data_IF_773095241633
#
_entry.id   IF_773095241633
#
_cell.length_a   1.000
_cell.length_b   1.000
_cell.length_c   1.000
_cell.angle_alpha   90.00
_cell.angle_beta   90.00
_cell.angle_gamma   90.00
#
_symmetry.space_group_name_H-M   'P 1'
#
loop_
_entity.id
_entity.type
_entity.pdbx_description
1 polymer ?
#
# COMPACT_ATOMS: atom_id res chain seq x y z
N UNK A 1 8.22 5.39 -21.78
CA UNK A 1 7.34 4.24 -21.31
C UNK A 1 7.16 4.20 -20.64
N UNK A 2 5.74 4.01 -19.49
CA UNK A 2 5.60 4.05 -17.65
C UNK A 2 5.71 2.36 -17.64
N UNK A 3 6.50 2.58 -16.64
CA UNK A 3 6.86 0.86 -16.04
C UNK A 3 5.16 0.55 -15.03
N UNK A 4 5.61 -0.78 -15.47
CA UNK A 4 4.11 -1.60 -14.83
C UNK A 4 4.90 -2.40 -13.31
N UNK A 5 4.03 -2.12 -12.62
CA UNK A 5 4.26 -3.37 -11.54
C UNK A 5 3.76 -4.61 -11.55
N UNK A 6 4.29 -5.07 -10.61
CA UNK A 6 3.76 -6.88 -10.49
C UNK A 6 3.18 -6.60 -8.98
N UNK A 7 1.83 -6.58 -8.97
CA UNK A 7 1.42 -7.07 -8.24
C UNK A 7 0.75 -9.07 -7.64
N UNK A 8 1.68 -9.39 -6.58
CA UNK A 8 1.10 -10.73 -6.39
C UNK A 8 0.19 -11.10 -5.63
N UNK A 9 -0.27 -12.32 -6.10
CA UNK A 9 -1.81 -12.46 -5.24
C UNK A 9 -1.68 -13.32 -4.37
N UNK A 10 -2.43 -13.24 -3.37
CA UNK A 10 -2.57 -14.10 -1.99
C UNK A 10 -4.27 -14.07 -1.61
N UNK A 11 -4.25 -15.42 -0.67
CA UNK A 11 -5.69 -16.01 -0.64
C UNK A 11 -7.35 -14.40 0.06
N UNK A 12 -5.68 -13.72 0.33
CA UNK A 12 -7.20 -12.09 0.44
C UNK A 12 -7.20 -11.27 -0.42
N UNK A 13 -6.42 -11.39 -1.79
CA UNK A 13 -6.31 -10.22 -2.78
C UNK A 13 -7.34 -10.28 -3.28
N UNK A 14 -7.68 -8.62 -3.14
CA UNK A 14 -9.46 -8.11 -4.42
C UNK A 14 -9.26 -8.70 -5.74
N UNK A 15 -8.06 -9.58 -6.22
CA UNK A 15 -8.53 -10.22 -7.33
C UNK A 15 -8.45 -10.80 -7.79
N UNK A 16 -8.74 -12.28 -6.50
CA UNK A 16 -8.96 -13.42 -6.85
C UNK A 16 -10.05 -13.98 -7.46
N UNK A 17 -10.19 -14.98 -8.65
CA UNK A 17 -11.38 -15.49 -9.09
C UNK A 17 -11.43 -14.28 -10.57
N UNK A 18 -10.88 -13.07 -10.11
CA UNK A 18 -11.24 -11.99 -11.69
C UNK A 18 -10.18 -12.97 -12.67
N UNK A 19 -10.56 -12.48 -13.62
CA UNK A 19 -10.10 -13.54 -15.18
C UNK A 19 -8.45 -12.19 -15.71
N UNK A 20 -7.80 -13.24 -16.17
CA UNK A 20 -6.78 -12.30 -17.31
C UNK A 20 -7.23 -12.12 -18.53
N UNK A 21 -7.37 -10.64 -19.08
CA UNK A 21 -7.80 -10.27 -19.90
C UNK A 21 -7.42 -11.13 -21.57
N UNK A 22 -6.17 -11.72 -21.46
CA UNK A 22 -5.31 -12.56 -22.62
C UNK A 22 -5.79 -13.75 -22.50
N UNK A 23 -5.87 -14.50 -21.34
CA UNK A 23 -6.19 -15.81 -21.33
C UNK A 23 -7.04 -16.53 -20.87
N UNK A 24 -7.80 -15.47 -20.24
CA UNK A 24 -8.87 -15.69 -19.57
C UNK A 24 -9.22 -17.09 -18.42
N UNK A 25 -8.38 -17.14 -17.96
CA UNK A 25 -8.38 -18.28 -16.84
C UNK A 25 -8.29 -17.14 -15.47
N UNK A 26 -8.95 -17.51 -14.50
CA UNK A 26 -8.93 -16.96 -13.20
C UNK A 26 -8.13 -16.95 -12.16
N UNK A 27 -7.39 -15.78 -11.50
CA UNK A 27 -6.47 -15.62 -10.79
C UNK A 27 -6.10 -16.13 -9.63
N UNK A 28 -5.92 -17.28 -9.16
CA UNK A 28 -4.68 -17.74 -7.95
C UNK A 28 -4.20 -17.57 -7.34
N UNK A 29 -4.16 -17.99 -5.86
CA UNK A 29 -3.42 -17.35 -4.74
C UNK A 29 -1.91 -18.01 -5.19
N UNK A 30 -0.74 -17.45 -5.24
CA UNK A 30 0.63 -17.29 -5.62
C UNK A 30 0.88 -16.97 -7.30
N UNK A 31 -0.14 -16.22 -7.94
CA UNK A 31 -0.01 -16.18 -9.62
C UNK A 31 0.69 -14.37 -9.08
N UNK A 32 1.59 -13.70 -10.19
CA UNK A 32 1.41 -12.52 -10.15
C UNK A 32 1.24 -11.81 -11.30
N UNK A 33 0.06 -10.75 -11.45
CA UNK A 33 -0.75 -9.94 -12.19
C UNK A 33 -0.09 -8.36 -12.17
N UNK A 34 -0.54 -7.69 -13.42
CA UNK A 34 0.02 -6.54 -13.91
C UNK A 34 -1.01 -5.94 -14.28
N UNK A 35 -1.68 -4.64 -13.92
CA UNK A 35 -2.74 -4.22 -14.27
C UNK A 35 -2.40 -3.07 -15.08
N UNK A 36 -2.76 -2.55 -16.21
CA UNK A 36 -2.62 -1.96 -17.44
C UNK A 36 -2.88 -0.41 -17.12
N UNK A 37 -2.35 0.16 -17.14
CA UNK A 37 -2.49 2.08 -16.48
C UNK A 37 -3.12 2.58 -17.80
N UNK A 38 -3.86 2.62 -18.79
CA UNK A 38 -4.76 2.90 -19.97
C UNK A 38 -5.89 2.42 -19.30
N UNK A 39 -6.15 1.17 -19.01
CA UNK A 39 -7.57 0.71 -19.07
C UNK A 39 -7.91 -0.48 -17.88
N UNK A 40 -6.95 -0.66 -17.06
CA UNK A 40 -7.06 -1.24 -15.90
C UNK A 40 -7.59 -2.68 -15.99
N UNK A 41 -7.57 -2.95 -17.25
CA UNK A 41 -7.49 -4.62 -17.52
C UNK A 41 -5.97 -4.90 -16.58
N UNK A 42 -6.52 -6.42 -16.44
CA UNK A 42 -5.33 -7.72 -15.20
C UNK A 42 -4.67 -8.25 -16.20
N UNK A 43 -3.45 -8.71 -16.04
CA UNK A 43 -2.98 -9.84 -16.66
C UNK A 43 -2.20 -10.22 -16.20
N UNK A 44 -2.31 -11.88 -16.31
CA UNK A 44 -0.71 -12.22 -15.74
C UNK A 44 0.80 -11.55 -15.87
N UNK A 45 1.69 -11.66 -15.47
CA UNK A 45 2.78 -11.24 -15.77
C UNK A 45 3.34 -12.03 -17.16
N UNK A 46 3.51 -13.08 -17.14
CA UNK A 46 3.87 -14.13 -17.95
C UNK A 46 3.03 -13.86 -19.45
N UNK A 47 1.50 -13.56 -19.26
CA UNK A 47 0.82 -13.32 -20.56
C UNK A 47 1.03 -12.05 -20.84
N UNK A 48 1.52 -10.94 -19.86
CA UNK A 48 1.89 -9.62 -20.40
C UNK A 48 2.90 -9.44 -21.59
N UNK A 49 4.12 -10.51 -20.93
CA UNK A 49 5.45 -10.79 -21.45
C UNK A 49 5.27 -11.24 -22.98
N UNK A 50 4.44 -12.22 -22.67
CA UNK A 50 4.05 -13.15 -24.18
C UNK A 50 3.55 -12.30 -25.19
N UNK A 51 3.08 -10.92 -24.80
CA UNK A 51 2.31 -10.24 -25.69
C UNK A 51 3.22 -8.89 -26.02
N UNK A 52 4.50 -8.55 -25.42
CA UNK A 52 4.99 -8.05 -26.18
C UNK A 52 5.10 -6.39 -25.10
N UNK A 53 4.84 -7.00 -23.35
CA UNK A 53 4.20 -5.94 -22.63
C UNK A 53 3.49 -4.96 -23.17
N UNK A 54 2.36 -5.26 -23.70
CA UNK A 54 1.29 -4.72 -23.70
C UNK A 54 0.11 -5.60 -23.39
N UNK A 55 -0.63 -4.25 -23.48
CA UNK A 55 -2.61 -4.68 -22.90
C UNK A 55 -2.96 -5.60 -24.27
N UNK A 56 -4.08 -6.09 -24.03
CA UNK A 56 -4.53 -7.35 -25.03
C UNK A 56 -6.08 -6.77 -24.85
N UNK A 57 -6.48 -6.18 -23.76
CA UNK A 57 -8.44 -5.70 -23.66
C UNK A 57 -8.09 -4.76 -25.42
N UNK A 58 -8.97 -5.26 -25.44
CA UNK A 58 -10.07 -5.11 -26.84
C UNK A 58 -9.77 -2.96 -27.13
N UNK A 59 -9.41 -2.87 -27.81
CA UNK A 59 -9.01 -1.05 -28.07
C UNK A 59 -8.29 -0.26 -27.32
N UNK A 60 -7.26 -1.30 -26.46
CA UNK A 60 -6.46 -0.57 -25.27
C UNK A 60 -4.77 -0.68 -26.18
N UNK A 61 -4.16 0.43 -26.32
CA UNK A 61 -2.82 1.04 -26.82
C UNK A 61 -2.24 0.82 -25.61
N UNK A 62 -2.25 0.51 -24.40
CA UNK A 62 -1.55 0.56 -23.66
C UNK A 62 -0.44 -0.80 -22.93
N UNK A 63 0.70 -0.04 -22.78
CA UNK A 63 2.22 -0.85 -22.95
C UNK A 63 2.96 0.01 -21.53
N UNK A 64 3.90 -1.40 -20.98
CA UNK A 64 4.96 -1.02 -20.18
C UNK A 64 5.82 -2.15 -19.53
N UNK A 65 6.68 -1.51 -19.87
CA UNK A 65 8.28 -2.57 -19.62
C UNK A 65 7.77 -3.10 -17.64
N UNK A 66 8.50 -4.14 -17.44
CA UNK A 66 8.32 -4.89 -16.09
C UNK A 66 9.13 -4.48 -15.45
N UNK A 67 9.30 -3.36 -14.50
CA UNK A 67 10.12 -3.07 -13.65
C UNK A 67 10.18 -4.12 -12.35
N UNK A 68 11.09 -4.88 -12.48
CA UNK A 68 11.74 -5.86 -11.46
C UNK A 68 12.96 -5.09 -11.23
N UNK A 69 12.78 -3.81 -10.36
CA UNK A 69 13.75 -3.62 -9.46
C UNK A 69 13.92 -4.79 -8.16
N UNK A 70 14.33 -5.85 -8.22
CA UNK A 70 14.27 -6.16 -6.95
C UNK A 70 14.54 -5.15 -5.19
N UNK A 71 13.60 -5.72 -4.79
CA UNK A 71 13.83 -4.60 -3.80
C UNK A 71 15.05 -4.72 -3.09
N UNK A 72 15.62 -3.33 -2.95
CA UNK A 72 16.82 -3.08 -2.85
C UNK A 72 17.00 -3.47 -1.25
N UNK A 73 17.68 -4.32 -0.89
CA UNK A 73 17.53 -4.56 0.64
C UNK A 73 17.51 -2.99 1.51
N UNK A 74 15.75 -3.69 2.40
CA UNK A 74 15.79 -2.18 2.73
C UNK A 74 16.11 -2.48 4.24
N UNK A 75 17.80 -1.97 4.07
CA UNK A 75 18.64 -2.22 5.37
C UNK A 75 17.71 -1.10 6.22
N UNK A 76 16.62 -1.85 6.68
CA UNK A 76 15.43 -0.89 7.75
C UNK A 76 16.28 -1.31 9.38
N UNK A 77 17.07 -0.35 9.23
CA UNK A 77 17.69 -0.28 11.14
C UNK A 77 16.84 0.20 11.65
N UNK A 78 15.73 -0.83 12.23
CA UNK A 78 14.73 -0.84 13.22
C UNK A 78 16.04 -0.36 14.38
N UNK A 79 15.91 1.29 15.07
CA UNK A 79 16.75 1.26 16.27
C UNK A 79 15.49 0.00 16.93
N UNK A 80 16.45 -0.98 17.65
CA UNK A 80 16.10 -1.40 18.62
C UNK A 80 16.22 -1.21 19.69
N UNK A 81 15.59 0.08 20.62
CA UNK A 81 16.15 1.06 21.62
C UNK A 81 15.66 2.34 21.66
N UNK A 82 14.16 1.88 22.42
CA UNK A 82 13.52 3.26 23.59
C UNK A 82 12.56 3.01 23.94
N UNK A 83 12.90 2.21 25.35
CA UNK A 83 12.12 2.22 26.75
C UNK A 83 11.01 3.18 26.43
N UNK A 84 9.87 2.56 27.23
CA UNK A 84 8.60 3.31 27.45
C UNK A 84 9.18 4.34 27.43
N UNK A 85 7.36 5.18 26.89
CA UNK A 85 6.94 6.29 27.07
C UNK A 85 6.54 6.64 28.17
N UNK A 86 8.01 7.37 29.38
CA UNK A 86 6.99 7.76 30.90
C UNK A 86 6.54 9.57 30.28
N UNK A 87 5.19 8.95 29.95
CA UNK A 87 4.38 10.76 30.09
C UNK A 87 4.66 11.17 31.83
N UNK A 88 5.34 11.52 31.68
CA UNK A 88 5.98 12.21 33.22
C UNK A 88 4.19 13.31 33.06
N UNK A 89 3.54 13.13 33.89
CA UNK A 89 2.24 14.19 34.14
C UNK A 89 2.58 14.80 34.97
N UNK A 90 3.13 15.96 34.98
CA UNK A 90 3.31 16.98 36.06
C UNK A 90 1.70 17.28 36.61
N UNK A 91 1.83 17.40 37.80
CA UNK A 91 0.42 17.98 38.23
C UNK A 91 0.37 19.23 37.92
N UNK A 92 -0.45 19.87 37.45
CA UNK A 92 -0.99 21.47 37.08
C UNK A 92 -0.46 22.70 38.18
N UNK A 93 0.22 22.98 38.30
CA UNK A 93 1.10 24.21 38.95
C UNK A 93 -0.16 25.11 39.09
N UNK A 94 -1.29 25.57 39.76
CA UNK A 94 -2.10 26.64 39.91
C UNK A 94 -1.26 27.54 39.96
N UNK A 95 -0.98 28.24 38.56
CA UNK A 95 -0.26 29.80 38.42
C UNK A 95 -2.24 30.51 38.74
N UNK A 96 -2.56 30.88 39.75
CA UNK A 96 -4.01 31.23 40.18
C UNK A 96 -3.69 32.65 40.83
N UNK A 97 -2.60 32.97 41.13
CA UNK A 97 -2.62 35.00 41.33
C UNK A 97 -4.00 35.32 40.99
N UNK A 98 -5.15 35.71 41.71
CA UNK A 98 -6.36 36.32 41.50
C UNK A 98 -6.91 36.54 43.08
N UNK A 99 -6.80 37.83 43.42
CA UNK A 99 -7.62 38.08 44.62
C UNK A 99 -9.27 37.74 44.57
N UNK A 100 -9.79 37.78 46.07
CA UNK A 100 -11.06 38.52 46.47
C UNK A 100 -12.32 36.89 46.36
N UNK A 101 -12.89 36.29 47.21
CA UNK A 101 -14.48 36.33 47.08
C UNK A 101 -14.46 35.87 48.94
N UNK A 102 -14.73 37.04 49.36
CA UNK A 102 -15.40 37.17 50.56
C UNK A 102 -16.63 36.14 50.47
N UNK A 103 -17.39 35.15 50.73
CA UNK A 103 -18.73 34.90 51.21
C UNK A 103 -19.10 33.86 52.39
N UNK A 104 -19.57 34.31 53.35
CA UNK A 104 -19.73 33.27 54.22
C UNK A 104 -20.92 32.91 54.53
N UNK A 105 -20.98 31.38 54.95
CA UNK A 105 -22.39 30.95 55.11
C UNK A 105 -22.20 29.77 56.94
N UNK A 106 -22.71 30.24 57.80
CA UNK A 106 -23.51 29.43 58.75
C UNK A 106 -23.02 28.69 59.82
#
# INVERSE_FOLDING_TARGET
MTPVRVIPIHDESPFLGEECALCRSAFMPGDEVIVCPECRARHHVHCWTAFDNRCTAFGCAGRGEISRTPPAPQNITIPIGRESSRVRTLPSISIGNAQGCLVVAI
#
